data_IF_982773067599
#
_entry.id   IF_982773067599
#
_cell.length_a   1.000
_cell.length_b   1.000
_cell.length_c   1.000
_cell.angle_alpha   90.00
_cell.angle_beta   90.00
_cell.angle_gamma   90.00
#
_symmetry.space_group_name_H-M   'P 1'
#
loop_
_entity.id
_entity.type
_entity.pdbx_description
1 polymer ?
#
# COMPACT_ATOMS: atom_id res chain seq x y z
N UNK A 1 27.48 -25.18 63.48
CA UNK A 1 27.04 -25.64 62.17
C UNK A 1 26.78 -24.50 61.28
N UNK A 2 28.44 -24.63 60.52
CA UNK A 2 28.62 -24.37 59.35
C UNK A 2 27.69 -23.99 58.25
N UNK A 3 27.90 -23.03 57.21
CA UNK A 3 27.14 -23.13 55.93
C UNK A 3 28.37 -23.44 54.92
N UNK A 4 28.54 -24.59 54.28
CA UNK A 4 29.59 -25.26 53.04
C UNK A 4 28.71 -24.48 51.77
N UNK A 5 29.65 -24.36 50.96
CA UNK A 5 29.12 -23.28 49.30
C UNK A 5 28.50 -24.04 48.46
N UNK A 6 28.06 -22.98 47.59
CA UNK A 6 27.10 -23.05 45.85
C UNK A 6 28.19 -23.89 45.59
N UNK A 7 28.18 -24.40 44.48
CA UNK A 7 28.43 -25.26 43.38
C UNK A 7 28.09 -24.76 41.79
N UNK A 8 28.71 -24.58 41.06
CA UNK A 8 28.94 -23.93 40.23
C UNK A 8 28.65 -24.75 39.04
N UNK A 9 27.52 -25.09 37.89
CA UNK A 9 27.79 -26.11 36.76
C UNK A 9 26.94 -25.08 35.81
N UNK A 10 28.19 -24.64 35.14
CA UNK A 10 27.63 -24.06 33.63
C UNK A 10 28.47 -25.08 32.55
N UNK A 11 27.14 -25.24 32.06
CA UNK A 11 27.21 -25.95 30.98
C UNK A 11 27.37 -25.42 29.61
N UNK A 12 28.30 -25.35 29.53
CA UNK A 12 28.90 -24.88 27.57
C UNK A 12 28.07 -25.45 26.81
N UNK A 13 26.86 -25.53 26.50
CA UNK A 13 26.43 -26.33 25.17
C UNK A 13 26.78 -25.29 23.74
N UNK A 14 27.88 -25.92 22.86
CA UNK A 14 28.33 -25.93 22.08
C UNK A 14 27.50 -25.67 20.68
N UNK A 15 26.14 -25.15 20.64
CA UNK A 15 24.87 -25.07 19.73
C UNK A 15 25.55 -24.44 18.40
N UNK A 16 26.11 -25.35 17.95
CA UNK A 16 26.65 -24.13 15.90
C UNK A 16 25.10 -23.56 15.40
N UNK A 17 25.32 -22.58 14.79
CA UNK A 17 24.41 -21.72 15.09
C UNK A 17 24.46 -21.64 13.28
N UNK A 18 24.03 -22.78 12.24
CA UNK A 18 23.73 -22.13 11.07
C UNK A 18 23.12 -21.27 10.48
N UNK A 19 24.08 -20.20 10.10
CA UNK A 19 23.50 -18.81 9.38
C UNK A 19 23.48 -19.19 8.02
N UNK A 20 22.43 -20.14 7.01
CA UNK A 20 22.03 -19.95 5.91
C UNK A 20 22.01 -18.73 5.27
N UNK A 21 23.68 -18.13 4.76
CA UNK A 21 23.35 -16.69 3.85
C UNK A 21 22.69 -17.18 2.78
N UNK A 22 21.58 -16.43 2.24
CA UNK A 22 20.97 -16.86 1.23
C UNK A 22 21.73 -15.56 0.66
N UNK A 23 22.89 -16.30 -0.99
CA UNK A 23 23.55 -15.69 -1.71
C UNK A 23 22.57 -14.84 -2.44
N UNK A 24 22.64 -13.45 -2.34
CA UNK A 24 21.77 -12.71 -3.47
C UNK A 24 23.15 -12.13 -4.25
N UNK A 25 22.31 -12.92 -5.64
CA UNK A 25 23.41 -12.84 -7.14
C UNK A 25 24.64 -11.29 -7.19
N UNK A 26 25.34 -11.39 -6.55
CA UNK A 26 26.19 -10.01 -6.71
C UNK A 26 26.09 -9.96 -8.60
N UNK A 27 25.66 -9.31 -9.53
CA UNK A 27 25.83 -9.66 -10.84
C UNK A 27 27.23 -8.31 -11.06
N UNK A 28 28.65 -9.51 -11.08
CA UNK A 28 29.51 -8.87 -11.39
C UNK A 28 29.30 -7.93 -12.91
N UNK A 29 29.60 -6.78 -12.73
CA UNK A 29 29.51 -5.69 -13.73
C UNK A 29 31.01 -6.23 -14.35
N UNK A 30 31.10 -6.49 -15.36
CA UNK A 30 32.03 -6.59 -16.10
C UNK A 30 32.18 -4.79 -16.53
N UNK A 31 33.40 -4.91 -16.28
CA UNK A 31 34.02 -3.59 -16.90
C UNK A 31 34.41 -3.48 -18.65
N UNK A 32 33.21 -3.05 -19.52
CA UNK A 32 33.33 -2.87 -20.78
C UNK A 32 34.26 -2.67 -21.34
N UNK A 33 35.57 -2.62 -21.41
CA UNK A 33 36.62 -2.41 -22.11
C UNK A 33 35.79 -1.56 -23.31
N UNK A 34 35.95 -0.10 -22.84
CA UNK A 34 35.80 0.26 -24.33
C UNK A 34 37.04 0.38 -25.23
N UNK A 35 36.70 -0.36 -26.44
CA UNK A 35 37.71 -1.05 -27.41
C UNK A 35 37.05 0.55 -27.81
N UNK A 36 37.31 1.41 -28.49
CA UNK A 36 37.40 2.57 -29.42
C UNK A 36 37.38 1.39 -30.79
N UNK A 37 36.34 0.98 -31.10
CA UNK A 37 36.02 0.49 -32.85
C UNK A 37 36.15 1.56 -33.58
N UNK A 38 37.34 1.73 -34.32
CA UNK A 38 37.12 2.66 -35.10
C UNK A 38 36.33 2.67 -36.48
N UNK A 39 35.08 3.35 -36.80
CA UNK A 39 34.23 3.58 -37.33
C UNK A 39 34.33 3.19 -39.15
N UNK A 40 34.91 2.56 -39.75
CA UNK A 40 34.67 2.34 -41.07
C UNK A 40 33.82 3.41 -41.24
N UNK A 41 34.44 3.89 -42.10
CA UNK A 41 33.03 4.99 -42.94
C UNK A 41 32.45 4.63 -43.27
N UNK A 42 31.18 4.60 -42.85
CA UNK A 42 29.90 3.92 -43.76
C UNK A 42 29.70 4.66 -45.27
N UNK A 43 30.04 3.43 -45.99
CA UNK A 43 29.71 3.96 -47.27
C UNK A 43 28.71 4.07 -48.00
N UNK A 44 27.89 4.26 -48.68
CA UNK A 44 26.53 4.61 -49.13
C UNK A 44 26.60 4.19 -50.50
N UNK A 45 25.55 3.10 -50.26
CA UNK A 45 25.05 2.59 -52.10
C UNK A 45 24.54 3.38 -52.76
N UNK A 46 24.93 3.91 -54.07
CA UNK A 46 23.70 4.67 -55.03
C UNK A 46 22.73 4.58 -54.95
N UNK A 47 22.01 2.81 -55.13
CA UNK A 47 20.93 2.68 -54.85
C UNK A 47 19.78 2.66 -53.38
N UNK A 48 20.50 3.14 -52.61
CA UNK A 48 19.56 4.00 -51.25
C UNK A 48 19.25 5.31 -51.61
N UNK A 49 19.85 6.41 -52.56
CA UNK A 49 19.61 7.20 -53.43
C UNK A 49 18.68 7.14 -53.69
N UNK A 50 17.79 8.70 -53.99
CA UNK A 50 16.62 8.79 -55.05
C UNK A 50 17.18 8.88 -56.41
N UNK A 51 16.20 8.87 -57.17
CA UNK A 51 16.56 8.08 -58.28
C UNK A 51 17.16 9.77 -59.11
N UNK A 52 17.00 10.86 -59.07
CA UNK A 52 17.98 12.15 -59.64
C UNK A 52 19.17 12.06 -58.52
N UNK A 53 18.70 11.68 -57.45
CA UNK A 53 20.50 11.66 -57.14
C UNK A 53 21.10 10.51 -57.56
N UNK A 54 20.73 9.06 -57.75
CA UNK A 54 21.38 8.20 -58.31
C UNK A 54 22.08 8.36 -59.85
N UNK A 55 21.39 9.59 -60.69
CA UNK A 55 22.22 10.27 -61.65
C UNK A 55 23.25 10.46 -61.40
N UNK A 56 23.12 11.51 -60.41
CA UNK A 56 24.25 12.75 -60.12
C UNK A 56 25.43 11.36 -59.47
N UNK A 57 24.82 10.81 -58.51
CA UNK A 57 26.06 9.95 -57.52
C UNK A 57 26.77 9.11 -58.81
N UNK A 58 25.96 8.84 -60.19
CA UNK A 58 26.80 7.89 -61.05
C UNK A 58 27.85 8.40 -61.61
N UNK A 59 27.63 10.01 -61.73
CA UNK A 59 29.08 10.98 -62.39
C UNK A 59 30.25 11.19 -61.17
N UNK A 60 30.13 10.77 -59.81
CA UNK A 60 31.04 10.71 -58.66
C UNK A 60 31.54 9.84 -58.05
N UNK A 61 30.82 8.35 -59.21
CA UNK A 61 31.04 7.47 -58.62
C UNK A 61 32.55 6.99 -60.03
N UNK A 62 33.60 7.26 -58.85
CA UNK A 62 35.06 7.54 -59.89
C UNK A 62 35.60 6.10 -60.39
N UNK A 63 35.02 4.93 -59.49
CA UNK A 63 36.17 3.45 -59.71
C UNK A 63 34.98 2.54 -59.87
N UNK A 64 33.39 2.95 -60.48
CA UNK A 64 32.60 2.11 -60.81
C UNK A 64 31.82 1.06 -59.71
N UNK A 65 32.35 0.88 -58.91
CA UNK A 65 31.70 0.09 -57.75
C UNK A 65 30.87 0.18 -57.02
N UNK A 66 29.86 1.47 -57.27
CA UNK A 66 28.09 1.68 -56.57
C UNK A 66 27.82 2.16 -55.56
N UNK A 67 29.33 2.55 -55.22
CA UNK A 67 29.45 2.95 -53.54
C UNK A 67 30.60 4.22 -53.74
N UNK A 68 29.40 4.82 -52.74
CA UNK A 68 30.03 6.72 -52.83
C UNK A 68 31.23 6.66 -51.76
N UNK A 69 32.14 7.12 -51.51
CA UNK A 69 33.24 7.04 -50.16
C UNK A 69 32.78 8.49 -49.80
N UNK A 70 33.45 8.61 -48.81
CA UNK A 70 32.92 9.93 -48.20
C UNK A 70 33.72 11.26 -48.69
N UNK A 71 34.65 11.17 -49.26
CA UNK A 71 35.06 12.26 -50.70
C UNK A 71 34.02 12.45 -51.53
N UNK A 72 33.73 11.09 -52.66
CA UNK A 72 32.93 11.70 -53.74
C UNK A 72 31.53 11.62 -53.23
N UNK A 73 30.80 11.57 -51.74
CA UNK A 73 29.54 12.15 -51.37
C UNK A 73 29.85 13.23 -50.95
N UNK A 74 31.07 13.63 -50.25
CA UNK A 74 30.80 15.20 -50.42
C UNK A 74 31.32 15.85 -51.66
N UNK A 75 32.28 15.49 -52.47
CA UNK A 75 31.84 16.22 -53.91
C UNK A 75 30.77 16.53 -54.53
N UNK A 76 29.62 15.31 -54.27
CA UNK A 76 28.33 15.68 -54.78
C UNK A 76 27.43 16.45 -54.26
N UNK A 77 27.81 16.83 -52.68
CA UNK A 77 26.69 17.61 -52.25
C UNK A 77 26.99 19.40 -52.71
N UNK A 78 28.49 19.55 -52.81
CA UNK A 78 28.83 20.70 -53.09
C UNK A 78 28.10 21.18 -55.22
N UNK A 79 28.23 20.09 -55.70
CA UNK A 79 28.01 20.04 -56.55
C UNK A 79 26.09 20.89 -57.15
N UNK A 80 25.68 21.82 -57.23
CA UNK A 80 24.70 22.18 -56.76
C UNK A 80 24.01 22.07 -58.23
N UNK A 81 24.52 22.02 -59.44
CA UNK A 81 23.73 21.89 -60.98
C UNK A 81 23.72 20.64 -61.28
N UNK A 82 24.21 19.83 -60.88
CA UNK A 82 24.37 18.07 -60.89
C UNK A 82 25.09 17.93 -62.28
N UNK A 83 26.09 18.76 -63.12
CA UNK A 83 26.44 18.28 -64.19
C UNK A 83 27.86 17.41 -63.93
N UNK A 84 28.09 17.28 -62.59
CA UNK A 84 29.21 16.69 -62.35
C UNK A 84 30.33 16.71 -62.53
N UNK A 85 30.70 18.12 -62.90
CA UNK A 85 32.26 18.92 -62.79
C UNK A 85 31.84 19.93 -61.76
N UNK A 86 33.02 19.80 -60.89
CA UNK A 86 32.86 21.51 -59.67
C UNK A 86 33.79 22.64 -60.35
N UNK A 87 32.65 23.54 -60.57
CA UNK A 87 33.53 24.66 -60.86
C UNK A 87 33.94 25.24 -59.74
N UNK A 88 34.18 26.81 -59.97
CA UNK A 88 35.68 27.10 -59.13
C UNK A 88 35.18 28.10 -58.20
N UNK A 89 33.85 28.27 -58.13
CA UNK A 89 33.00 28.84 -56.98
C UNK A 89 32.66 27.36 -56.32
N UNK A 90 32.06 26.00 -56.34
CA UNK A 90 31.89 25.17 -55.81
C UNK A 90 32.88 24.77 -54.96
N UNK A 91 34.52 24.48 -55.48
CA UNK A 91 35.52 24.37 -55.32
C UNK A 91 36.02 25.17 -53.99
N UNK A 92 35.75 26.70 -53.91
CA UNK A 92 36.09 27.20 -53.47
C UNK A 92 34.90 26.84 -51.82
N UNK A 93 33.93 27.05 -52.07
CA UNK A 93 32.77 26.70 -50.75
C UNK A 93 33.56 25.24 -50.06
N UNK A 94 33.78 24.39 -50.57
CA UNK A 94 34.42 23.28 -50.30
C UNK A 94 35.83 23.57 -49.10
N UNK A 95 36.84 24.92 -49.48
CA UNK A 95 37.94 25.01 -49.21
C UNK A 95 37.57 25.62 -47.95
N UNK A 96 36.60 26.52 -47.86
CA UNK A 96 36.03 27.47 -46.88
C UNK A 96 35.57 26.47 -45.92
N UNK A 97 35.03 25.47 -46.29
CA UNK A 97 34.24 25.09 -45.31
C UNK A 97 35.57 23.61 -43.95
N UNK A 98 36.49 23.35 -45.02
CA UNK A 98 37.83 22.82 -44.73
C UNK A 98 38.75 23.76 -43.42
N UNK A 99 38.68 24.76 -43.80
CA UNK A 99 39.24 26.00 -43.16
C UNK A 99 38.57 26.31 -41.68
N UNK A 100 36.95 26.18 -42.07
CA UNK A 100 36.50 26.50 -41.22
C UNK A 100 36.32 25.16 -39.74
N UNK A 101 36.16 23.96 -40.45
CA UNK A 101 36.22 22.86 -39.81
C UNK A 101 37.63 22.66 -39.06
N UNK A 102 39.16 23.54 -39.71
CA UNK A 102 40.38 23.53 -38.72
C UNK A 102 40.31 24.33 -37.53
N UNK A 103 39.58 25.13 -37.22
CA UNK A 103 38.87 26.45 -36.42
C UNK A 103 38.56 25.66 -35.53
N UNK A 104 37.77 25.04 -35.38
CA UNK A 104 36.85 24.27 -34.63
C UNK A 104 37.52 23.07 -33.83
N UNK A 105 39.03 22.42 -34.21
CA UNK A 105 39.58 21.69 -33.36
C UNK A 105 40.40 21.72 -32.27
N UNK A 106 40.37 23.16 -32.07
CA UNK A 106 40.93 24.13 -30.92
C UNK A 106 40.39 24.23 -29.68
N UNK A 107 39.14 24.75 -30.31
CA UNK A 107 37.71 24.80 -29.62
C UNK A 107 37.62 23.37 -29.04
N UNK A 108 37.88 22.03 -29.76
CA UNK A 108 37.59 20.58 -29.14
C UNK A 108 38.41 20.29 -27.78
N UNK A 109 39.70 20.79 -28.76
CA UNK A 109 41.44 20.07 -27.58
C UNK A 109 40.88 20.27 -25.94
N UNK A 110 40.43 22.22 -26.24
CA UNK A 110 40.12 22.67 -24.89
C UNK A 110 38.80 22.36 -23.87
N UNK A 111 38.04 21.62 -24.64
CA UNK A 111 36.80 20.73 -24.44
C UNK A 111 36.89 19.81 -23.55
N UNK A 112 38.24 19.06 -24.18
CA UNK A 112 38.49 17.66 -24.03
C UNK A 112 39.29 17.92 -22.22
N UNK A 113 40.12 18.38 -22.40
CA UNK A 113 41.11 18.66 -21.30
C UNK A 113 40.09 19.36 -20.12
N UNK A 114 39.21 20.61 -20.45
CA UNK A 114 38.51 20.94 -19.21
C UNK A 114 37.44 19.33 -18.74
N UNK A 115 37.28 19.13 -19.49
CA UNK A 115 36.13 17.50 -18.67
C UNK A 115 36.86 16.70 -18.67
N UNK A 116 38.20 16.33 -18.82
CA UNK A 116 39.34 15.00 -18.10
C UNK A 116 39.19 15.65 -16.86
N UNK A 117 40.24 17.33 -16.43
CA UNK A 117 39.92 17.70 -15.38
C UNK A 117 38.47 17.63 -14.26
N UNK A 118 37.66 17.81 -14.60
CA UNK A 118 36.04 17.46 -13.98
C UNK A 118 35.73 16.56 -13.38
N UNK A 119 35.96 15.50 -14.64
CA UNK A 119 36.08 14.07 -14.31
C UNK A 119 37.12 13.14 -12.68
N UNK A 120 38.13 14.03 -12.98
CA UNK A 120 39.26 13.29 -11.97
C UNK A 120 38.79 14.95 -10.48
N UNK A 121 38.35 15.31 -10.47
CA UNK A 121 37.71 16.37 -9.74
C UNK A 121 37.08 15.04 -9.12
N UNK A 122 36.19 15.11 -9.85
CA UNK A 122 34.33 13.90 -9.17
C UNK A 122 35.17 12.80 -8.30
N UNK A 123 35.93 12.24 -8.81
CA UNK A 123 36.65 11.16 -8.61
C UNK A 123 37.47 11.09 -7.06
N UNK A 124 38.14 12.48 -6.87
CA UNK A 124 38.69 13.07 -5.77
C UNK A 124 37.53 13.19 -4.41
N UNK A 125 36.13 14.03 -5.21
CA UNK A 125 35.46 13.89 -4.31
C UNK A 125 34.91 12.69 -3.14
N UNK A 126 34.80 11.83 -4.64
CA UNK A 126 34.04 9.96 -4.31
C UNK A 126 35.54 9.64 -2.91
N UNK A 127 36.95 9.73 -3.11
CA UNK A 127 37.39 9.14 -2.40
C UNK A 127 37.49 9.59 -1.30
N UNK A 128 37.50 11.23 -0.95
CA UNK A 128 37.01 11.77 0.46
C UNK A 128 36.09 11.54 1.19
N UNK A 129 34.89 11.09 0.47
CA UNK A 129 33.98 11.00 1.19
C UNK A 129 34.00 9.32 1.96
N UNK A 130 34.98 8.82 0.80
CA UNK A 130 35.02 7.37 1.60
C UNK A 130 36.44 7.38 2.62
N UNK A 131 37.13 8.56 2.72
CA UNK A 131 38.06 8.09 3.74
C UNK A 131 37.61 8.98 4.97
N UNK A 132 36.23 9.89 5.07
CA UNK A 132 35.48 10.53 5.84
C UNK A 132 34.39 9.45 6.15
N UNK A 133 34.26 8.59 5.95
CA UNK A 133 33.28 7.54 6.52
C UNK A 133 34.24 6.61 7.20
N UNK A 134 35.14 5.84 6.63
CA UNK A 134 36.39 5.19 7.71
C UNK A 134 36.79 5.71 8.74
N UNK A 135 37.07 7.13 8.73
CA UNK A 135 37.39 7.57 9.89
C UNK A 135 36.28 7.63 10.86
N UNK A 136 35.08 8.18 10.75
CA UNK A 136 33.75 8.16 11.48
C UNK A 136 33.84 6.52 12.27
N UNK A 137 34.26 5.48 11.08
CA UNK A 137 33.94 4.10 11.87
C UNK A 137 34.64 3.61 13.05
N UNK A 138 35.88 4.14 12.64
CA UNK A 138 37.01 4.31 13.81
C UNK A 138 36.86 4.87 14.90
N UNK A 139 35.92 6.02 15.11
CA UNK A 139 35.76 6.51 16.19
C UNK A 139 34.14 6.40 16.53
N UNK A 140 33.62 5.80 16.56
CA UNK A 140 32.49 4.82 16.89
C UNK A 140 32.55 3.08 17.57
N UNK A 141 32.54 3.16 18.93
CA UNK A 141 32.57 1.87 19.69
C UNK A 141 31.20 1.38 20.02
N UNK A 142 30.91 0.62 19.78
CA UNK A 142 29.83 -0.25 19.91
C UNK A 142 29.54 -0.83 21.47
N UNK A 143 29.22 0.02 22.93
CA UNK A 143 29.50 -1.15 23.86
C UNK A 143 27.91 -2.02 24.00
N UNK A 144 29.13 -3.07 24.10
CA UNK A 144 28.28 -4.27 23.80
C UNK A 144 27.23 -4.60 25.29
N UNK A 145 27.13 -3.93 26.22
CA UNK A 145 26.18 -4.19 27.43
C UNK A 145 24.92 -3.20 27.49
N UNK A 146 25.13 -2.34 26.26
CA UNK A 146 23.95 -1.10 26.44
C UNK A 146 23.58 -0.97 25.09
N UNK A 147 24.20 -1.55 24.16
CA UNK A 147 23.76 -1.57 22.54
C UNK A 147 23.84 -0.08 21.97
N UNK A 148 24.44 0.88 22.61
CA UNK A 148 24.87 2.29 22.14
C UNK A 148 25.60 2.41 21.53
N UNK A 149 26.00 3.36 20.39
CA UNK A 149 27.46 3.55 19.92
C UNK A 149 27.36 5.15 20.80
N UNK A 150 28.46 4.93 21.10
CA UNK A 150 29.70 6.09 21.86
C UNK A 150 31.01 6.76 20.72
N UNK A 151 30.56 8.01 20.81
CA UNK A 151 31.89 8.35 20.47
C UNK A 151 32.90 8.03 21.46
N UNK A 152 34.29 7.84 20.56
CA UNK A 152 35.54 7.26 21.70
C UNK A 152 36.03 8.41 22.04
N UNK A 153 35.90 8.90 23.12
CA UNK A 153 36.56 10.33 23.18
C UNK A 153 35.68 11.35 24.51
N UNK A 154 34.33 11.33 23.63
CA UNK A 154 33.68 12.26 24.99
C UNK A 154 32.67 11.67 25.60
N UNK A 155 32.58 10.18 25.18
CA UNK A 155 31.44 8.99 25.84
C UNK A 155 30.06 9.77 25.46
N UNK A 156 30.26 10.73 24.15
CA UNK A 156 28.41 11.35 23.77
C UNK A 156 27.78 10.04 23.36
N UNK A 157 26.78 10.00 23.65
CA UNK A 157 25.85 8.85 22.73
C UNK A 157 25.88 9.37 21.19
N UNK A 158 26.31 8.70 20.37
CA UNK A 158 25.87 9.31 18.51
C UNK A 158 24.52 8.29 18.41
N UNK A 159 23.62 9.74 17.82
CA UNK A 159 22.36 9.26 17.92
C UNK A 159 22.43 8.49 16.34
N UNK A 160 22.49 7.40 16.13
CA UNK A 160 22.23 6.35 15.01
C UNK A 160 20.95 6.71 14.51
N UNK A 161 20.47 6.77 13.31
CA UNK A 161 19.31 6.97 12.83
C UNK A 161 18.26 6.18 13.51
N UNK A 162 17.73 6.40 14.42
CA UNK A 162 16.65 6.13 16.05
C UNK A 162 16.45 4.57 15.52
N UNK A 163 16.58 3.46 15.55
CA UNK A 163 15.83 1.98 15.24
C UNK A 163 14.11 2.41 15.82
N UNK A 164 13.46 2.67 14.76
CA UNK A 164 12.72 3.07 14.71
C UNK A 164 11.34 1.91 15.44
N UNK A 165 10.99 1.41 16.76
CA UNK A 165 10.28 1.24 17.51
C UNK A 165 9.18 0.85 16.93
N UNK A 166 8.88 -0.56 16.63
CA UNK A 166 7.47 -1.05 16.01
C UNK A 166 6.51 -1.56 16.97
N UNK A 167 5.47 -1.32 17.31
CA UNK A 167 4.46 -2.24 17.88
C UNK A 167 3.78 -2.85 17.16
N UNK A 168 3.15 -4.06 17.44
CA UNK A 168 1.67 -4.50 16.57
C UNK A 168 0.49 -4.44 17.07
N UNK A 169 -0.36 -4.04 16.41
CA UNK A 169 -1.39 -3.57 16.91
C UNK A 169 -2.19 -5.23 16.33
N UNK A 170 -3.18 -5.81 17.25
CA UNK A 170 -3.62 -7.03 16.84
C UNK A 170 -5.31 -7.07 16.49
N UNK A 171 -5.31 -8.20 15.65
CA UNK A 171 -6.76 -7.81 14.80
C UNK A 171 -7.74 -8.22 16.00
N UNK A 172 -8.64 -7.40 15.89
CA UNK A 172 -9.85 -7.24 17.09
C UNK A 172 -11.15 -8.86 16.78
N UNK A 173 -11.82 -9.29 17.51
CA UNK A 173 -12.52 -10.28 17.00
C UNK A 173 -14.21 -9.51 16.86
N UNK A 174 -14.81 -10.26 15.62
CA UNK A 174 -16.05 -9.54 15.47
C UNK A 174 -17.01 -9.27 15.90
N UNK A 175 -17.12 -10.18 17.33
CA UNK A 175 -18.36 -9.40 18.40
C UNK A 175 -17.97 -8.41 18.85
N UNK A 176 -16.75 -8.67 19.37
CA UNK A 176 -15.80 -7.22 20.17
C UNK A 176 -16.29 -6.01 18.82
N UNK A 177 -15.79 -6.00 17.84
CA UNK A 177 -16.07 -4.64 16.65
C UNK A 177 -17.50 -4.49 16.31
N UNK A 178 -18.38 -5.23 16.54
CA UNK A 178 -19.46 -5.15 16.51
C UNK A 178 -20.25 -4.51 17.71
N UNK A 179 -19.79 -4.72 18.78
CA UNK A 179 -20.28 -4.60 19.83
C UNK A 179 -19.79 -2.36 20.43
N UNK A 180 -18.68 -2.63 19.90
CA UNK A 180 -17.75 -1.19 19.42
C UNK A 180 -18.04 -0.56 18.73
N UNK A 181 -18.51 -1.22 17.18
CA UNK A 181 -19.62 -0.07 15.98
C UNK A 181 -20.41 0.46 17.12
N UNK A 182 -21.57 -0.44 17.64
CA UNK A 182 -22.97 0.12 17.85
C UNK A 182 -22.67 1.42 19.46
N UNK A 183 -21.64 0.93 20.08
CA UNK A 183 -20.96 1.92 20.68
C UNK A 183 -21.21 3.35 20.20
N UNK A 184 -20.06 3.49 19.35
CA UNK A 184 -20.10 4.90 18.37
C UNK A 184 -20.77 5.29 18.12
N UNK A 185 -21.25 4.43 17.22
CA UNK A 185 -22.81 5.02 16.97
C UNK A 185 -23.96 5.13 17.57
N UNK A 186 -23.96 5.14 19.00
CA UNK A 186 -24.97 5.48 19.75
C UNK A 186 -24.43 6.59 20.60
N UNK A 187 -23.33 6.87 20.76
CA UNK A 187 -22.63 7.91 21.51
C UNK A 187 -22.63 9.32 20.40
N UNK A 188 -22.35 9.24 19.45
CA UNK A 188 -22.62 9.74 18.07
C UNK A 188 -24.06 10.33 17.60
N UNK A 189 -25.03 9.52 18.44
CA UNK A 189 -26.53 9.65 18.14
C UNK A 189 -26.87 10.56 19.41
N UNK A 190 -26.57 10.53 20.29
CA UNK A 190 -26.67 10.85 21.64
C UNK A 190 -25.86 12.04 21.73
N UNK A 191 -24.94 12.60 21.66
CA UNK A 191 -24.42 13.77 21.57
C UNK A 191 -23.29 14.27 20.21
N UNK A 192 -23.77 14.35 18.82
CA UNK A 192 -23.03 14.44 18.10
C UNK A 192 -21.84 15.64 17.96
N UNK A 193 -21.82 16.45 19.26
CA UNK A 193 -20.81 17.24 19.21
C UNK A 193 -20.16 16.27 20.65
N UNK A 194 -20.13 15.60 21.05
CA UNK A 194 -19.74 14.75 22.32
C UNK A 194 -18.30 14.38 21.78
N UNK A 195 -17.77 13.51 23.22
CA UNK A 195 -16.27 13.01 23.27
C UNK A 195 -16.18 12.59 22.16
N UNK A 196 -17.18 11.78 21.44
CA UNK A 196 -16.50 11.03 20.07
C UNK A 196 -16.43 12.08 18.84
N UNK A 197 -17.23 13.10 18.45
CA UNK A 197 -16.93 13.75 18.01
C UNK A 197 -15.42 13.88 17.20
N UNK A 198 -14.38 13.36 17.34
CA UNK A 198 -12.70 13.20 16.92
C UNK A 198 -12.65 11.74 16.16
N UNK A 199 -14.16 10.75 15.97
CA UNK A 199 -13.95 10.39 14.83
C UNK A 199 -14.66 10.21 13.47
N UNK A 200 -14.83 12.28 13.46
CA UNK A 200 -15.55 12.25 11.94
C UNK A 200 -13.95 12.68 11.54
N UNK A 201 -14.14 11.49 9.95
CA UNK A 201 -12.71 11.88 9.12
C UNK A 201 -13.07 12.82 8.42
N UNK A 202 -13.85 13.59 7.57
CA UNK A 202 -14.71 14.54 7.32
C UNK A 202 -14.54 15.97 8.33
N UNK A 203 -13.54 16.72 8.24
CA UNK A 203 -13.54 18.16 8.78
C UNK A 203 -14.93 18.99 8.39
N UNK A 204 -15.85 18.77 7.93
CA UNK A 204 -17.58 19.02 7.69
C UNK A 204 -18.03 18.95 8.75
N UNK A 205 -18.87 20.06 8.88
CA UNK A 205 -20.04 19.92 10.23
C UNK A 205 -20.88 18.56 9.62
N UNK A 206 -20.69 17.05 9.98
CA UNK A 206 -21.30 16.33 9.78
C UNK A 206 -22.67 16.88 10.13
N UNK A 207 -24.03 16.65 9.53
CA UNK A 207 -25.55 16.34 10.30
C UNK A 207 -25.64 15.42 10.12
N UNK A 208 -26.04 14.82 11.61
CA UNK A 208 -27.05 13.35 11.80
C UNK A 208 -28.06 14.23 12.09
N UNK A 209 -28.73 13.87 11.18
CA UNK A 209 -30.47 14.15 10.58
C UNK A 209 -31.26 13.67 11.34
N UNK A 210 -31.87 13.46 12.44
CA UNK A 210 -33.23 12.40 12.58
C UNK A 210 -32.31 11.37 13.68
N UNK A 211 -33.21 10.02 14.04
CA UNK A 211 -32.56 8.86 14.98
C UNK A 211 -32.11 7.63 13.75
N UNK A 212 -31.45 7.86 12.78
CA UNK A 212 -31.26 6.73 11.33
C UNK A 212 -29.76 6.83 11.00
N UNK A 213 -29.24 8.61 10.25
CA UNK A 213 -27.91 8.55 9.91
C UNK A 213 -27.39 10.02 9.82
N UNK A 214 -26.18 9.46 10.24
CA UNK A 214 -24.74 10.51 10.25
C UNK A 214 -24.26 10.19 8.37
N UNK A 215 -24.51 11.03 7.69
CA UNK A 215 -24.09 11.46 6.65
C UNK A 215 -22.70 11.75 6.52
N UNK A 216 -21.45 11.49 7.28
CA UNK A 216 -20.20 11.62 8.00
C UNK A 216 -19.78 10.27 7.14
N UNK A 217 -18.01 10.35 6.83
CA UNK A 217 -17.01 9.20 7.42
C UNK A 217 -16.77 9.24 8.12
N UNK A 218 -17.14 8.32 9.58
CA UNK A 218 -16.64 7.64 10.80
C UNK A 218 -15.77 6.77 10.61
N UNK A 219 -14.45 6.92 12.21
CA UNK A 219 -13.58 6.36 11.78
C UNK A 219 -14.19 4.81 12.86
N UNK A 220 -13.97 3.90 12.77
CA UNK A 220 -14.33 2.69 13.63
C UNK A 220 -12.97 2.39 14.13
N UNK A 221 -13.10 1.82 15.12
CA UNK A 221 -11.85 1.18 15.85
C UNK A 221 -11.73 -0.76 14.98
N UNK A 222 -10.54 -0.51 14.64
CA UNK A 222 -10.30 -1.63 13.77
C UNK A 222 -9.19 -2.42 14.23
N UNK A 223 -8.94 -2.03 15.07
CA UNK A 223 -7.11 -3.13 16.08
C UNK A 223 -7.24 -2.79 17.47
N UNK A 224 -6.66 -4.21 18.19
CA UNK A 224 -6.47 -3.40 19.45
C UNK A 224 -5.14 -3.72 20.10
N UNK A 225 -4.95 -2.95 21.07
CA UNK A 225 -3.41 -3.16 21.66
C UNK A 225 -3.49 -3.01 23.25
N UNK A 226 -2.43 -3.61 23.86
CA UNK A 226 -2.24 -3.88 25.05
C UNK A 226 -2.41 -2.09 25.64
N UNK A 227 -2.98 -2.18 26.62
CA UNK A 227 -2.29 -0.44 27.64
C UNK A 227 -1.00 -0.41 27.85
N UNK A 228 -0.36 -1.48 28.23
CA UNK A 228 1.20 -1.46 28.84
C UNK A 228 2.09 -0.79 27.42
N UNK A 229 1.48 -1.13 26.51
CA UNK A 229 2.06 -1.08 24.85
C UNK A 229 2.00 0.24 24.29
N UNK A 230 0.39 0.93 24.62
CA UNK A 230 0.44 2.35 24.28
C UNK A 230 1.17 3.05 25.59
N UNK A 231 1.12 2.88 26.84
CA UNK A 231 1.76 3.45 27.58
C UNK A 231 3.39 3.61 27.06
N UNK A 232 3.98 2.61 26.28
CA UNK A 232 5.33 2.73 26.22
C UNK A 232 5.50 3.49 24.67
N UNK A 233 4.16 3.47 23.85
CA UNK A 233 4.43 4.28 22.74
C UNK A 233 4.14 6.09 22.82
N UNK A 234 3.59 6.00 24.48
CA UNK A 234 3.21 7.94 24.97
C UNK A 234 5.09 8.03 24.93
N UNK A 235 5.97 7.42 26.20
CA UNK A 235 7.32 7.24 26.58
C UNK A 235 8.06 7.71 25.15
N UNK A 236 8.26 6.80 24.41
CA UNK A 236 8.81 6.89 23.15
C UNK A 236 8.68 7.92 22.17
N UNK A 237 7.34 8.07 22.05
CA UNK A 237 6.73 9.44 21.50
C UNK A 237 6.99 10.80 22.02
N UNK A 238 7.06 10.09 23.28
CA UNK A 238 7.56 12.02 24.10
C UNK A 238 8.62 12.06 24.41
N UNK A 239 9.86 11.31 24.24
CA UNK A 239 10.80 11.75 24.01
C UNK A 239 11.74 11.71 22.43
N UNK A 240 10.68 11.94 21.40
CA UNK A 240 11.14 12.62 19.76
C UNK A 240 11.70 10.89 19.61
N UNK A 241 11.46 10.37 19.90
CA UNK A 241 11.44 8.70 19.33
C UNK A 241 10.84 8.21 18.15
N UNK A 242 11.21 7.71 17.04
CA UNK A 242 10.25 7.34 15.87
C UNK A 242 9.65 6.40 16.39
N UNK A 243 8.17 6.51 16.06
CA UNK A 243 7.64 5.03 16.48
C UNK A 243 6.29 4.82 15.24
N UNK A 244 6.34 3.37 15.18
CA UNK A 244 5.68 2.73 13.87
C UNK A 244 4.78 2.11 14.90
N UNK A 245 3.51 1.79 14.12
CA UNK A 245 2.34 0.70 14.76
C UNK A 245 2.20 -0.16 13.11
N UNK A 246 2.61 -1.57 13.49
CA UNK A 246 2.31 -2.66 12.70
C UNK A 246 1.25 -3.33 12.70
N UNK A 247 0.33 -3.37 11.51
CA UNK A 247 -0.67 -4.68 11.36
C UNK A 247 -0.68 -5.15 10.93
N UNK A 248 -0.94 -6.48 11.04
CA UNK A 248 -1.06 -7.67 10.64
C UNK A 248 -2.80 -8.00 9.73
N UNK A 249 -2.98 -8.42 8.65
CA UNK A 249 -4.26 -8.59 7.95
C UNK A 249 -4.30 -10.15 7.57
N UNK A 250 -5.39 -10.94 7.52
CA UNK A 250 -5.88 -11.92 7.15
C UNK A 250 -4.95 -11.60 5.74
N UNK A 251 -5.02 -13.31 5.32
CA UNK A 251 -3.45 -13.19 3.93
C UNK A 251 -2.40 -12.94 4.55
N UNK A 252 -2.19 -12.68 5.39
CA UNK A 252 -0.43 -12.45 5.82
C UNK A 252 0.20 -10.98 5.32
N UNK A 253 -0.86 -10.23 4.24
CA UNK A 253 0.03 -8.69 4.48
C UNK A 253 0.07 -8.06 5.78
N UNK A 254 0.47 -7.32 5.56
CA UNK A 254 1.03 -6.44 6.34
C UNK A 254 1.66 -4.85 6.33
N UNK A 255 0.75 -3.98 7.60
CA UNK A 255 1.04 -2.95 6.97
C UNK A 255 2.09 -1.73 8.01
N UNK A 256 2.40 -0.79 8.13
CA UNK A 256 3.49 -0.27 8.86
C UNK A 256 3.38 1.22 8.68
N UNK A 257 2.56 2.21 9.77
CA UNK A 257 2.38 3.05 9.85
C UNK A 257 3.28 4.26 10.95
N UNK A 258 3.68 5.09 10.39
CA UNK A 258 4.36 6.10 11.19
C UNK A 258 3.81 6.90 12.39
N UNK A 259 3.36 6.19 13.64
CA UNK A 259 2.76 6.91 14.67
C UNK A 259 3.49 8.38 14.77
N UNK A 260 4.91 8.36 15.41
CA UNK A 260 5.37 9.64 15.71
C UNK A 260 6.71 9.67 15.23
N UNK A 261 6.62 10.72 14.32
CA UNK A 261 8.16 11.72 13.78
C UNK A 261 8.06 12.75 14.56
N UNK A 262 9.16 13.51 14.52
CA UNK A 262 9.18 15.22 14.64
C UNK A 262 8.17 16.22 14.37
N UNK A 263 7.58 16.67 15.25
CA UNK A 263 6.56 17.25 14.97
C UNK A 263 5.19 16.70 15.48
N UNK A 264 4.92 15.67 16.15
CA UNK A 264 3.88 15.20 16.63
C UNK A 264 3.44 15.26 17.71
N UNK A 265 1.90 15.83 17.93
CA UNK A 265 1.60 15.88 19.37
C UNK A 265 0.95 15.01 20.03
N UNK A 266 0.93 14.68 20.78
CA UNK A 266 0.24 13.91 22.07
C UNK A 266 -0.81 14.34 22.84
N UNK A 267 -2.03 13.95 23.22
CA UNK A 267 -2.99 14.50 24.03
C UNK A 267 -3.64 13.18 24.39
N UNK A 268 -3.78 13.58 26.07
CA UNK A 268 -3.94 12.67 26.99
C UNK A 268 -5.15 13.01 27.49
N UNK A 269 -6.11 12.24 27.71
CA UNK A 269 -7.53 12.24 28.49
C UNK A 269 -7.71 11.29 29.74
N UNK A 270 -7.91 11.52 30.64
CA UNK A 270 -7.43 9.84 31.83
C UNK A 270 -9.41 10.15 31.76
N UNK A 271 -9.63 9.05 31.74
CA UNK A 271 -11.18 8.83 32.22
C UNK A 271 -11.46 8.91 33.20
N UNK A 272 -12.56 9.68 33.83
CA UNK A 272 -12.95 9.29 35.32
C UNK A 272 -13.11 8.17 35.30
N UNK A 273 -12.47 7.85 36.22
CA UNK A 273 -13.19 6.28 37.39
C UNK A 273 -14.50 6.44 37.84
N UNK A 274 -15.43 6.35 37.48
CA UNK A 274 -17.41 6.23 38.16
C UNK A 274 -16.65 5.26 39.23
N UNK A 275 -16.60 5.28 40.17
CA UNK A 275 -16.37 4.37 41.23
C UNK A 275 -18.21 4.02 41.77
N UNK A 276 -18.40 2.86 40.85
CA UNK A 276 -19.13 2.24 41.21
C UNK A 276 -18.72 1.44 42.00
N UNK A 277 -18.82 1.98 43.74
CA UNK A 277 -18.52 0.74 44.71
C UNK A 277 -19.36 -0.26 44.89
N UNK A 278 -18.18 -1.25 44.37
CA UNK A 278 -18.82 -2.81 44.72
C UNK A 278 -18.29 -3.05 45.78
N UNK A 279 -19.27 -3.06 47.14
CA UNK A 279 -18.56 -3.58 48.57
C UNK A 279 -18.15 -5.19 48.28
N UNK A 280 -17.00 -6.03 47.60
CA UNK A 280 -16.66 -6.85 47.88
C UNK A 280 -15.12 -7.00 48.11
N UNK A 281 -15.17 -8.32 48.69
CA UNK A 281 -13.38 -8.69 49.56
C UNK A 281 -12.52 -8.82 48.29
N UNK A 282 -11.51 -7.86 48.24
CA UNK A 282 -10.08 -7.87 47.37
C UNK A 282 -10.26 -8.09 45.68
N UNK A 283 -10.54 -7.29 45.43
CA UNK A 283 -10.82 -7.23 43.93
C UNK A 283 -9.10 -6.36 43.44
N UNK A 284 -8.36 -6.70 42.55
CA UNK A 284 -7.29 -6.20 41.64
C UNK A 284 -7.59 -4.85 41.28
N UNK A 285 -6.87 -4.12 41.97
CA UNK A 285 -6.83 -2.88 41.19
C UNK A 285 -6.52 -2.58 39.65
N UNK A 286 -8.17 -2.18 38.95
CA UNK A 286 -8.08 -2.00 37.66
C UNK A 286 -7.68 -0.78 37.55
N UNK A 287 -6.59 -0.87 36.92
CA UNK A 287 -6.07 0.47 35.91
C UNK A 287 -7.15 1.16 35.80
N UNK A 288 -7.13 2.73 35.81
CA UNK A 288 -7.91 3.29 35.16
C UNK A 288 -7.65 3.59 33.46
N UNK A 289 -9.14 3.64 32.79
CA UNK A 289 -8.38 4.15 31.20
C UNK A 289 -8.10 5.08 31.04
N UNK A 290 -7.87 5.70 30.00
CA UNK A 290 -7.48 6.92 29.03
C UNK A 290 -7.78 6.75 28.09
N UNK A 291 -7.98 7.99 27.19
CA UNK A 291 -7.80 8.69 25.97
C UNK A 291 -6.34 9.07 25.41
N UNK A 292 -5.91 8.52 24.40
CA UNK A 292 -4.85 8.90 23.61
C UNK A 292 -5.36 9.54 22.23
N UNK A 293 -4.83 10.69 21.84
CA UNK A 293 -4.59 11.06 20.60
C UNK A 293 -3.20 11.54 20.11
N UNK A 294 -2.61 10.75 18.75
CA UNK A 294 -1.17 11.10 18.62
C UNK A 294 -1.98 11.82 17.21
N UNK A 295 -1.39 12.91 17.11
CA UNK A 295 -1.27 13.87 15.47
C UNK A 295 -0.24 13.74 14.73
N UNK A 296 0.01 13.36 13.62
CA UNK A 296 1.48 13.68 12.83
C UNK A 296 0.71 13.76 11.73
N UNK A 297 1.36 14.37 11.59
CA UNK A 297 1.40 15.29 9.54
C UNK A 297 0.13 15.87 9.36
N UNK A 298 -1.01 16.02 10.07
CA UNK A 298 -2.12 16.44 10.31
C UNK A 298 -3.47 15.19 10.19
N UNK A 299 -2.90 14.28 10.38
CA UNK A 299 -3.27 13.11 10.50
C UNK A 299 -3.28 12.50 11.98
N UNK A 300 -4.52 11.80 12.08
CA UNK A 300 -4.92 11.37 14.16
C UNK A 300 -4.77 9.55 13.86
N UNK A 301 -4.51 9.61 15.08
CA UNK A 301 -4.55 8.71 15.36
C UNK A 301 -5.02 8.18 17.17
N UNK A 302 -6.47 7.62 17.16
CA UNK A 302 -6.52 7.45 18.65
C UNK A 302 -6.93 6.30 19.13
N UNK A 303 -6.81 6.12 20.51
CA UNK A 303 -6.60 5.17 21.24
C UNK A 303 -7.21 5.30 22.26
N UNK A 304 -8.44 4.51 22.55
CA UNK A 304 -9.70 4.60 23.47
C UNK A 304 -9.14 3.16 24.38
N UNK A 305 -9.08 3.62 26.05
CA UNK A 305 -8.10 2.37 27.15
C UNK A 305 -9.03 2.07 27.67
N UNK A 306 -9.47 1.23 27.93
CA UNK A 306 -10.46 0.40 28.96
C UNK A 306 -9.77 0.22 30.61
N UNK A 307 -8.38 0.00 30.53
CA UNK A 307 -7.97 -0.46 31.49
C UNK A 307 -6.89 -1.52 31.35
N UNK A 308 -7.12 -2.50 30.60
CA UNK A 308 -6.64 -3.62 29.92
C UNK A 308 -5.83 -3.25 28.57
N UNK A 309 -7.31 -3.80 27.83
CA UNK A 309 -7.04 -3.04 26.21
C UNK A 309 -6.85 -1.76 25.44
N UNK A 310 -6.47 -1.72 24.28
CA UNK A 310 -6.75 -0.42 23.74
C UNK A 310 -7.33 0.24 22.48
N UNK A 311 -8.31 0.43 21.95
CA UNK A 311 -8.79 0.00 20.29
C UNK A 311 -8.26 1.45 19.78
N UNK A 312 -8.15 1.00 18.82
CA UNK A 312 -7.67 2.00 17.84
C UNK A 312 -8.09 2.11 16.55
N UNK A 313 -8.18 3.94 16.31
CA UNK A 313 -8.95 4.66 15.14
C UNK A 313 -8.53 5.26 14.81
N UNK A 314 -9.07 5.95 13.66
CA UNK A 314 -8.21 7.41 13.43
C UNK A 314 -7.53 7.10 11.24
N UNK A 315 -7.43 7.95 11.08
CA UNK A 315 -7.04 8.36 9.38
C UNK A 315 -5.62 7.78 9.00
N UNK A 316 -5.06 8.13 9.94
CA UNK A 316 -4.02 6.83 9.85
C UNK A 316 -3.74 5.56 10.11
N UNK A 317 -4.35 4.95 10.40
CA UNK A 317 -4.73 3.66 9.99
C UNK A 317 -5.62 3.67 8.87
N UNK A 318 -5.94 4.31 7.99
CA UNK A 318 -6.80 4.22 6.40
C UNK A 318 -5.66 3.98 5.38
N UNK A 319 -6.10 2.74 5.08
CA UNK A 319 -4.84 2.35 3.64
C UNK A 319 -5.73 3.24 2.53
N UNK A 320 -4.70 3.44 1.85
CA UNK A 320 -5.02 4.34 0.03
C UNK A 320 -5.51 2.83 -0.25
N UNK A 321 -5.68 3.63 -1.63
CA UNK A 321 -5.83 2.62 -2.75
C UNK A 321 -4.68 1.67 -3.25
N UNK A 322 -5.14 0.46 -3.07
CA UNK A 322 -4.36 -0.86 -3.50
C UNK A 322 -3.83 -1.31 -1.84
N UNK A 323 -3.88 -0.40 -0.84
CA UNK A 323 -3.72 -1.23 0.19
C UNK A 323 -4.32 -2.33 0.42
N UNK A 324 -3.78 -3.18 1.69
CA UNK A 324 -4.54 -4.06 2.21
C UNK A 324 -5.67 -4.18 2.99
N UNK A 325 -6.89 -4.54 3.17
CA UNK A 325 -8.08 -4.82 3.82
C UNK A 325 -8.99 -5.86 4.28
N UNK A 326 -9.10 -5.72 5.94
CA UNK A 326 -9.70 -6.87 6.43
C UNK A 326 -11.17 -7.27 6.02
N UNK A 327 -11.60 -8.16 5.10
CA UNK A 327 -13.17 -8.28 4.25
C UNK A 327 -14.08 -8.38 6.07
N UNK A 328 -13.37 -8.82 6.58
CA UNK A 328 -14.54 -8.69 8.14
C UNK A 328 -14.50 -7.54 8.34
N UNK A 329 -14.17 -6.72 8.14
CA UNK A 329 -14.07 -5.35 9.13
C UNK A 329 -14.86 -4.11 7.80
N UNK A 330 -15.55 -5.10 7.01
CA UNK A 330 -16.01 -4.24 5.82
C UNK A 330 -15.03 -3.33 5.06
N UNK A 331 -15.21 -1.89 5.21
CA UNK A 331 -14.70 -1.00 4.59
C UNK A 331 -13.87 0.22 5.42
N UNK A 332 -13.88 -0.44 6.38
CA UNK A 332 -13.44 0.51 7.90
C UNK A 332 -11.65 0.72 7.96
N UNK A 333 -10.94 -0.68 7.11
CA UNK A 333 -9.93 -0.69 6.94
C UNK A 333 -9.05 0.67 5.78
N UNK A 334 -10.16 0.93 4.94
CA UNK A 334 -10.01 1.88 3.74
C UNK A 334 -10.33 3.54 4.02
N UNK A 335 -9.57 4.40 3.45
CA UNK A 335 -9.82 5.91 3.16
C UNK A 335 -11.30 5.87 2.80
N UNK A 336 -11.48 7.40 3.14
CA UNK A 336 -12.69 7.95 2.55
C UNK A 336 -12.80 7.60 1.03
N UNK A 337 -13.64 7.30 0.32
CA UNK A 337 -14.50 7.01 -0.85
C UNK A 337 -14.02 5.63 -1.28
N UNK A 338 -13.37 4.66 -0.59
CA UNK A 338 -12.80 3.65 -0.75
C UNK A 338 -13.58 2.18 -0.22
N UNK A 339 -13.81 1.24 -0.72
CA UNK A 339 -13.82 -0.01 -0.51
C UNK A 339 -13.07 -1.27 -0.66
N UNK A 340 -13.53 -1.62 0.19
CA UNK A 340 -12.99 -2.96 0.50
C UNK A 340 -12.94 -4.25 -0.32
N UNK A 341 -12.45 -4.46 -1.48
CA UNK A 341 -12.50 -5.34 -2.55
C UNK A 341 -11.66 -6.38 -2.00
N UNK A 342 -12.33 -7.59 -1.82
CA UNK A 342 -11.92 -8.64 -2.35
C UNK A 342 -11.02 -9.69 -3.18
N UNK A 343 -9.78 -9.84 -2.33
CA UNK A 343 -8.88 -11.04 -3.32
C UNK A 343 -9.31 -11.90 -3.71
N UNK A 344 -8.67 -12.28 -5.31
CA UNK A 344 -9.26 -13.26 -5.85
C UNK A 344 -8.85 -15.13 -5.19
N UNK A 345 -7.74 -15.01 -4.32
CA UNK A 345 -7.57 -15.98 -3.66
C UNK A 345 -7.79 -16.17 -2.57
N UNK A 346 -8.69 -15.11 -1.01
CA UNK A 346 -8.84 -14.74 -0.01
C UNK A 346 -10.03 -14.42 -0.10
N UNK A 347 -10.80 -15.15 1.07
CA UNK A 347 -12.35 -15.13 1.58
C UNK A 347 -12.06 -13.37 3.04
N UNK A 348 -10.95 -13.62 3.40
CA UNK A 348 -10.89 -12.69 4.66
C UNK A 348 -9.75 -11.29 4.19
N UNK A 349 -9.29 -11.76 3.20
CA UNK A 349 -8.34 -10.41 2.55
C UNK A 349 -8.78 -9.39 1.21
N UNK A 350 -8.51 -8.43 1.48
CA UNK A 350 -9.07 -7.30 0.62
C UNK A 350 -7.77 -6.29 -0.04
N UNK A 351 -8.39 -5.61 -1.16
CA UNK A 351 -7.59 -4.10 -0.99
C UNK A 351 -8.44 -3.33 -1.23
N UNK A 352 -8.16 -2.28 -0.85
CA UNK A 352 -9.08 -0.87 -1.04
C UNK A 352 -8.94 -0.34 -2.68
N UNK A 353 -10.13 -0.22 -2.81
CA UNK A 353 -10.36 0.63 -4.05
C UNK A 353 -11.31 1.73 -3.96
N UNK A 354 -11.09 2.55 -4.71
CA UNK A 354 -12.63 2.64 -5.68
C UNK A 354 -13.54 1.92 -5.55
N UNK A 355 -14.72 2.15 -5.25
CA UNK A 355 -15.92 1.50 -5.18
C UNK A 355 -16.24 1.67 -6.80
N UNK A 356 -16.01 1.13 -7.70
CA UNK A 356 -16.84 0.79 -8.83
C UNK A 356 -18.27 0.32 -9.02
N UNK A 357 -19.34 1.19 -9.16
CA UNK A 357 -20.91 0.68 -8.87
C UNK A 357 -20.60 -0.09 -9.84
N UNK A 358 -20.47 -1.23 -10.09
CA UNK A 358 -21.02 -2.18 -11.16
C UNK A 358 -22.14 -2.68 -9.95
N UNK A 359 -23.27 -2.74 -10.92
CA UNK A 359 -24.76 -3.52 -10.66
C UNK A 359 -24.92 -4.26 -9.40
N UNK A 360 -23.34 -5.71 -9.74
CA UNK A 360 -23.66 -6.48 -9.28
C UNK A 360 -23.41 -6.30 -8.10
N UNK A 361 -22.55 -5.80 -6.94
CA UNK A 361 -22.25 -5.89 -5.62
C UNK A 361 -23.94 -5.95 -4.59
N UNK A 362 -23.70 -6.97 -3.69
CA UNK A 362 -24.96 -6.90 -2.65
C UNK A 362 -24.72 -6.21 -1.43
N UNK A 363 -25.83 -5.57 -0.59
CA UNK A 363 -25.29 -5.22 1.51
C UNK A 363 -26.72 -5.17 1.89
N UNK A 364 -26.29 -5.46 3.27
CA UNK A 364 -27.27 -5.50 4.14
C UNK A 364 -27.97 -4.57 4.51
N UNK A 365 -29.83 -5.09 4.11
CA UNK A 365 -30.40 -4.13 4.16
C UNK A 365 -31.00 -4.25 5.68
N UNK A 366 -30.01 -3.64 6.23
CA UNK A 366 -30.80 -3.62 8.26
C UNK A 366 -31.86 -2.74 8.19
N UNK A 367 -32.97 -2.80 7.82
CA UNK A 367 -34.06 -2.40 8.22
C UNK A 367 -35.26 -3.27 7.59
N UNK A 368 -34.80 -4.40 6.85
CA UNK A 368 -35.61 -5.77 6.15
C UNK A 368 -34.91 -6.76 6.65
N UNK A 369 -34.15 -7.29 7.19
CA UNK A 369 -33.25 -8.29 7.80
C UNK A 369 -32.92 -9.25 6.47
N UNK A 370 -32.46 -8.37 5.08
CA UNK A 370 -32.27 -9.02 4.03
C UNK A 370 -31.29 -8.36 3.43
N UNK A 371 -30.17 -9.80 2.50
CA UNK A 371 -28.98 -8.99 1.57
C UNK A 371 -29.90 -8.66 0.02
N UNK A 372 -29.41 -7.52 -0.31
CA UNK A 372 -30.15 -6.86 -1.35
C UNK A 372 -29.21 -6.04 -2.21
N UNK A 373 -29.39 -6.46 -3.76
CA UNK A 373 -28.31 -6.28 -4.73
C UNK A 373 -28.23 -4.41 -4.64
N UNK A 374 -27.30 -3.99 -5.11
CA UNK A 374 -26.90 -2.37 -5.20
C UNK A 374 -27.01 -2.44 -6.53
N UNK A 375 -28.51 -2.25 -6.56
CA UNK A 375 -28.90 -1.80 -7.88
C UNK A 375 -30.12 -0.80 -7.61
N UNK A 376 -31.10 -0.29 -8.93
CA UNK A 376 -32.78 0.74 -8.69
C UNK A 376 -33.64 -0.23 -9.68
N UNK A 377 -34.64 -0.82 -9.06
CA UNK A 377 -35.64 -0.86 -10.11
C UNK A 377 -35.59 -2.54 -10.60
N UNK A 378 -34.90 -3.34 -10.20
CA UNK A 378 -35.01 -4.84 -10.45
C UNK A 378 -35.47 -5.56 -8.83
N UNK A 379 -35.98 -6.74 -9.42
CA UNK A 379 -36.35 -7.83 -8.28
C UNK A 379 -35.05 -8.31 -7.28
N UNK A 380 -35.35 -7.74 -6.01
CA UNK A 380 -34.38 -7.68 -5.31
C UNK A 380 -33.22 -6.81 -5.11
N UNK A 381 -33.13 -5.75 -5.36
CA UNK A 381 -32.77 -4.27 -5.59
C UNK A 381 -33.16 -3.73 -4.14
N UNK A 382 -32.00 -3.19 -3.81
CA UNK A 382 -32.40 -2.48 -2.34
C UNK A 382 -32.24 -1.08 -2.65
N UNK A 383 -32.17 -0.54 -4.06
CA UNK A 383 -31.61 0.83 -4.05
C UNK A 383 -30.16 0.94 -3.62
N UNK A 384 -29.48 2.08 -4.07
CA UNK A 384 -28.12 2.06 -4.05
C UNK A 384 -27.49 2.30 -2.44
N UNK A 385 -26.75 1.20 -2.53
CA UNK A 385 -26.26 0.89 -1.25
C UNK A 385 -24.94 2.19 -0.71
N UNK A 386 -25.48 2.50 0.53
CA UNK A 386 -24.66 3.52 0.75
C UNK A 386 -23.38 3.58 0.93
N UNK A 387 -22.82 4.67 1.43
CA UNK A 387 -21.02 4.61 1.33
C UNK A 387 -20.79 3.71 2.78
N UNK A 388 -21.43 3.66 3.89
CA UNK A 388 -21.81 3.05 4.87
C UNK A 388 -21.62 1.50 5.15
N UNK A 389 -22.30 1.43 3.60
CA UNK A 389 -23.19 -0.55 3.52
C UNK A 389 -22.11 -1.26 3.38
N UNK A 390 -21.89 -2.51 3.80
CA UNK A 390 -20.67 -3.76 3.81
C UNK A 390 -21.55 -3.76 2.35
N UNK A 391 -20.62 -3.91 1.39
CA UNK A 391 -20.81 -4.52 0.41
C UNK A 391 -20.31 -6.04 0.12
N UNK A 392 -20.44 -6.70 -0.71
CA UNK A 392 -20.53 -8.30 -0.73
C UNK A 392 -20.33 -8.61 -2.15
N UNK A 393 -19.30 -9.08 -2.89
CA UNK A 393 -19.48 -9.75 -4.58
C UNK A 393 -20.69 -10.65 -4.53
N UNK A 394 -21.32 -11.20 -3.84
CA UNK A 394 -22.20 -11.92 -4.40
C UNK A 394 -22.98 -11.78 -2.78
N UNK A 395 -25.14 -12.53 -3.10
CA UNK A 395 -25.95 -12.99 -2.21
C UNK A 395 -25.48 -13.96 -1.43
N UNK A 396 -24.90 -14.90 -1.90
CA UNK A 396 -24.20 -16.00 -0.69
C UNK A 396 -23.57 -15.58 0.35
N UNK A 397 -22.47 -14.40 -0.14
CA UNK A 397 -21.74 -14.08 1.01
C UNK A 397 -21.84 -13.07 1.97
N UNK A 398 -22.81 -12.39 1.16
CA UNK A 398 -23.80 -11.38 1.83
C UNK A 398 -24.01 -12.23 3.51
N UNK A 399 -24.82 -13.35 3.01
CA UNK A 399 -26.01 -14.18 3.59
C UNK A 399 -25.12 -15.01 5.05
N UNK A 400 -24.51 -15.90 3.77
CA UNK A 400 -22.97 -16.49 4.93
C UNK A 400 -22.47 -15.49 6.03
N UNK A 401 -22.22 -14.06 5.62
CA UNK A 401 -21.60 -13.35 6.64
C UNK A 401 -22.21 -12.90 7.58
N UNK A 402 -23.85 -12.55 7.41
CA UNK A 402 -24.35 -11.86 8.37
C UNK A 402 -25.39 -12.99 8.70
N UNK A 403 -25.73 -13.61 8.48
CA UNK A 403 -27.37 -14.12 9.00
C UNK A 403 -26.87 -16.03 9.10
N UNK A 404 -25.84 -16.05 9.20
CA UNK A 404 -24.84 -17.64 9.66
C UNK A 404 -25.45 -17.99 11.04
N UNK A 405 -25.79 -16.73 11.69
CA UNK A 405 -25.95 -16.72 13.70
C UNK A 405 -27.53 -16.69 13.77
N UNK A 406 -28.28 -16.26 12.88
CA UNK A 406 -29.73 -16.64 12.73
C UNK A 406 -30.24 -18.39 12.58
N UNK A 407 -30.83 -19.19 13.70
CA UNK A 407 -30.65 -20.39 13.40
C UNK A 407 -32.30 -21.14 12.34
N UNK A 408 -31.86 -19.45 11.52
CA UNK A 408 -33.03 -20.03 10.20
C UNK A 408 -32.81 -19.12 9.26
N UNK A 409 -31.21 -18.75 9.26
CA UNK A 409 -30.55 -17.66 8.50
C UNK A 409 -30.57 -18.15 6.73
N UNK A 410 -31.15 -19.20 6.21
CA UNK A 410 -31.19 -19.39 4.89
C UNK A 410 -32.95 -19.03 4.22
N UNK A 411 -34.04 -19.24 5.10
CA UNK A 411 -34.87 -18.96 5.01
C UNK A 411 -35.37 -17.25 4.51
N UNK A 412 -34.19 -15.94 5.11
CA UNK A 412 -34.34 -14.85 5.12
C UNK A 412 -33.41 -14.44 3.83
N UNK A 413 -32.56 -15.63 3.08
CA UNK A 413 -31.96 -15.57 2.46
C UNK A 413 -31.91 -16.21 1.20
N UNK A 414 -33.76 -16.27 0.79
CA UNK A 414 -34.38 -17.01 -0.26
C UNK A 414 -34.52 -15.83 -1.36
N UNK A 415 -33.38 -15.76 -2.53
CA UNK A 415 -34.45 -13.99 -3.22
C UNK A 415 -35.65 -14.60 -3.53
N UNK A 416 -36.77 -13.89 -2.76
CA UNK A 416 -38.40 -14.18 -3.40
C UNK A 416 -38.78 -14.92 -4.88
N UNK A 417 -38.37 -15.91 -4.86
CA UNK A 417 -38.85 -16.95 -5.76
C UNK A 417 -40.31 -16.98 -5.77
N UNK A 418 -41.16 -16.83 -5.20
CA UNK A 418 -42.54 -17.00 -5.12
C UNK A 418 -43.50 -16.17 -5.27
N UNK A 419 -43.16 -15.03 -6.05
CA UNK A 419 -43.59 -14.27 -7.08
C UNK A 419 -43.88 -14.44 -8.31
N UNK A 420 -43.14 -15.62 -9.09
CA UNK A 420 -43.81 -16.60 -10.19
C UNK A 420 -44.76 -17.33 -10.51
N UNK A 421 -44.97 -17.86 -9.07
CA UNK A 421 -46.25 -18.69 -9.28
C UNK A 421 -47.21 -18.02 -8.58
N UNK A 422 -48.50 -17.35 -9.10
CA UNK A 422 -49.73 -16.57 -8.87
C UNK A 422 -50.34 -17.83 -8.77
N UNK A 423 -50.45 -18.49 -7.42
CA UNK A 423 -51.48 -19.17 -6.27
C UNK A 423 -51.73 -18.91 -5.19
N UNK A 424 -51.75 -17.48 -5.11
CA UNK A 424 -52.21 -16.94 -3.55
C UNK A 424 -53.52 -17.82 -3.13
N UNK A 425 -53.35 -18.60 -2.31
CA UNK A 425 -54.45 -19.09 -1.36
C UNK A 425 -54.51 -19.31 0.28
N UNK A 426 -54.65 -17.69 0.59
CA UNK A 426 -54.85 -17.66 2.16
C UNK A 426 -55.28 -19.18 2.59
N UNK A 427 -55.02 -19.41 3.25
CA UNK A 427 -55.30 -20.69 4.15
C UNK A 427 -55.26 -20.26 5.75
N UNK A 428 -56.06 -19.14 5.75
CA UNK A 428 -55.48 -18.58 7.46
C UNK A 428 -57.43 -19.17 7.94
N UNK A 429 -58.40 -19.31 7.09
CA UNK A 429 -60.13 -19.51 7.58
C UNK A 429 -60.56 -21.12 7.98
N UNK A 430 -59.70 -22.19 7.12
CA UNK A 430 -60.60 -24.00 7.24
C UNK A 430 -59.15 -24.56 7.41
N UNK A 431 -59.49 -25.73 8.51
CA UNK A 431 -58.09 -26.05 8.55
C UNK A 431 -58.20 -27.72 7.71
N UNK A 432 -59.67 -27.58 7.53
CA UNK A 432 -60.17 -29.12 6.72
C UNK A 432 -60.43 -29.23 5.50
N UNK A 433 -59.47 -28.27 4.26
CA UNK A 433 -59.78 -28.24 2.99
C UNK A 433 -58.07 -28.97 2.45
N UNK A 434 -57.54 -28.89 3.69
CA UNK A 434 -56.31 -29.22 2.94
C UNK A 434 -55.77 -31.16 3.21
N UNK A 435 -56.81 -31.71 2.69
CA UNK A 435 -56.60 -33.55 2.38
C UNK A 435 -56.38 -33.41 1.32
N UNK A 436 -55.45 -33.05 -0.02
CA UNK A 436 -55.08 -33.53 -1.03
C UNK A 436 -54.00 -34.25 -0.76
N UNK A 437 -53.99 -35.62 -1.36
CA UNK A 437 -52.76 -36.35 -1.43
C UNK A 437 -51.70 -36.19 -2.21
N UNK A 438 -50.36 -35.71 -1.58
CA UNK A 438 -49.44 -35.82 -3.01
C UNK A 438 -48.93 -36.52 -2.41
N UNK A 439 -48.74 -37.85 -3.13
CA UNK A 439 -47.82 -38.65 -3.76
C UNK A 439 -46.68 -38.34 -3.87
N UNK A 440 -45.67 -38.16 -3.11
CA UNK A 440 -43.71 -38.12 -3.40
C UNK A 440 -43.61 -39.23 -4.38
N UNK A 441 -42.94 -38.65 -5.69
CA UNK A 441 -42.79 -40.20 -6.93
C UNK A 441 -41.50 -39.78 -6.30
N UNK A 442 -40.86 -40.44 -5.85
CA UNK A 442 -39.48 -40.72 -6.30
C UNK A 442 -38.55 -40.34 -6.98
N UNK A 443 -37.75 -39.19 -6.93
CA UNK A 443 -36.53 -39.21 -7.70
C UNK A 443 -35.39 -40.70 -7.91
N UNK A 444 -35.76 -40.83 -9.67
CA UNK A 444 -35.05 -42.05 -10.40
C UNK A 444 -35.13 -42.16 -11.75
N UNK A 445 -35.85 -40.92 -12.24
CA UNK A 445 -35.79 -40.60 -13.56
C UNK A 445 -35.13 -39.02 -14.13
N UNK A 446 -33.68 -39.13 -13.86
CA UNK A 446 -33.81 -38.08 -14.68
C UNK A 446 -32.22 -38.74 -15.29
N UNK A 447 -31.94 -39.41 -16.31
CA UNK A 447 -30.92 -39.30 -16.73
C UNK A 447 -31.33 -39.11 -18.46
N UNK A 448 -30.40 -38.56 -19.21
CA UNK A 448 -30.31 -38.47 -20.51
C UNK A 448 -31.48 -37.38 -21.23
N UNK A 449 -30.74 -35.97 -21.62
CA UNK A 449 -30.69 -35.30 -22.99
C UNK A 449 -30.41 -34.11 -22.88
N UNK A 450 -28.97 -33.53 -22.91
CA UNK A 450 -29.08 -32.17 -23.97
C UNK A 450 -27.18 -32.01 -24.16
N UNK A 451 -26.81 -32.71 -25.14
CA UNK A 451 -25.88 -32.21 -26.04
C UNK A 451 -25.99 -32.60 -27.88
N UNK A 452 -26.83 -31.54 -28.36
CA UNK A 452 -26.65 -31.71 -29.61
C UNK A 452 -26.54 -29.98 -29.68
#
# INVERSE_FOLDING_TARGET
>A
MPPSPLEDSATVDSGSSNSGMLDSPTKKKRRSSFTVKKRHGRKTLIRDLSLSQQEKACKFDLNGDGELDEAELAMMKYDKDGDGDLTALEIHAIVEDLLRDRGSIHAMRRIIIALSCFVFILSLSNLGTSIASALLVKETTADTATAEMKIVGTQDVMGTQASAETFEALEMDVDTRRARRAMVVQSLLEDPQGEHHHRFLAKGKVKCTGQKKCDGDISFDVNVMRQSDVENIKTKCDQGRIVNVKRSFPGGSKDSKGLCNSGTSITIKQKKMTEKYIKGPRKDKKKPGFQMNVRSNGVDTNFDCDGKDCYLSGDNLLNGPGGPCNLNHGSDDCKPDLVCIQSKNDVTSGTCSVAFWDEATWYVDWDNDQCVQNCEGAPNCGGLAGRWDEQFTSYTLCCDTFFSYLGGGYNKCVPDLDWHFGLGRDCTDNPNICKGEFQCKSLKDFDRSYCA
#
